data_IF_769505750439
#
_entry.id   IF_769505750439
#
_cell.length_a   1.000
_cell.length_b   1.000
_cell.length_c   1.000
_cell.angle_alpha   90.00
_cell.angle_beta   90.00
_cell.angle_gamma   90.00
#
_symmetry.space_group_name_H-M   'P 1'
#
loop_
_entity.id
_entity.type
_entity.pdbx_description
1 polymer ?
#
# COMPACT_ATOMS: atom_id res chain seq x y z
N UNK A 1 11.42 -49.51 12.12
CA UNK A 1 11.71 -47.79 12.90
C UNK A 1 12.23 -46.99 11.94
N UNK A 2 11.10 -46.37 11.21
CA UNK A 2 11.84 -44.71 10.43
C UNK A 2 11.72 -44.06 10.99
N UNK A 3 12.89 -43.06 11.71
CA UNK A 3 13.00 -41.72 12.19
C UNK A 3 12.00 -41.13 11.22
N UNK A 4 11.49 -40.20 12.14
CA UNK A 4 10.56 -38.74 11.08
C UNK A 4 11.43 -37.97 10.35
N UNK A 5 11.03 -37.92 8.86
CA UNK A 5 11.77 -36.56 8.51
C UNK A 5 11.92 -35.24 8.70
N UNK A 6 13.28 -34.56 9.33
CA UNK A 6 13.14 -33.52 9.41
C UNK A 6 12.46 -32.41 7.99
N UNK A 7 11.35 -31.98 8.32
CA UNK A 7 10.79 -31.05 7.49
C UNK A 7 11.82 -29.96 8.02
N UNK A 8 12.50 -29.23 7.29
CA UNK A 8 13.12 -28.28 6.96
C UNK A 8 11.44 -27.36 6.65
N UNK A 9 10.89 -26.31 7.93
CA UNK A 9 10.33 -25.59 7.59
C UNK A 9 10.47 -23.97 7.31
N UNK A 10 10.04 -23.75 6.44
CA UNK A 10 10.20 -21.87 6.39
C UNK A 10 9.47 -20.91 7.43
N UNK A 11 9.97 -19.99 8.02
CA UNK A 11 9.04 -19.65 8.49
C UNK A 11 9.51 -18.35 7.71
N UNK A 12 8.09 -17.03 7.43
CA UNK A 12 8.42 -16.29 6.74
C UNK A 12 7.12 -15.00 7.79
N UNK A 13 7.95 -14.23 7.85
CA UNK A 13 7.36 -13.17 8.68
C UNK A 13 7.20 -12.01 7.40
N UNK A 14 5.87 -11.39 7.63
CA UNK A 14 5.48 -10.46 6.37
C UNK A 14 5.12 -9.00 7.36
N UNK A 15 5.80 -7.96 6.97
CA UNK A 15 5.45 -6.80 7.87
C UNK A 15 4.95 -6.03 6.93
N UNK A 16 3.74 -5.29 6.92
CA UNK A 16 2.45 -4.56 6.03
C UNK A 16 2.52 -3.06 6.55
N UNK A 17 2.53 -2.02 5.14
CA UNK A 17 2.13 -0.87 5.27
C UNK A 17 1.65 -0.59 6.39
N UNK A 18 1.67 0.67 7.50
CA UNK A 18 0.35 1.05 8.36
C UNK A 18 -0.52 2.00 7.74
N UNK A 19 0.06 2.54 6.51
CA UNK A 19 -0.37 3.92 6.18
C UNK A 19 -0.50 3.92 4.54
N UNK A 20 -1.86 4.48 4.07
CA UNK A 20 -1.80 4.49 2.31
C UNK A 20 -2.08 6.09 2.29
N UNK A 21 -1.33 6.48 0.89
CA UNK A 21 -1.09 7.65 0.95
C UNK A 21 -1.79 7.86 -0.82
N UNK A 22 -1.82 9.23 -1.22
CA UNK A 22 -2.37 9.76 -2.39
C UNK A 22 -1.04 10.53 -3.43
N UNK A 23 -0.61 9.99 -4.26
CA UNK A 23 0.43 10.92 -5.26
C UNK A 23 -0.07 11.67 -6.03
N UNK A 24 0.82 13.28 -6.76
CA UNK A 24 0.67 13.36 -7.84
C UNK A 24 1.39 13.48 -8.90
N UNK A 25 0.99 13.44 -10.01
CA UNK A 25 1.81 13.29 -11.27
C UNK A 25 3.04 13.09 -11.09
N UNK A 26 4.04 13.43 -10.39
CA UNK A 26 4.91 13.50 -9.76
C UNK A 26 6.00 11.92 -8.83
N UNK A 27 4.54 11.40 -8.67
CA UNK A 27 4.74 10.33 -7.43
C UNK A 27 5.34 11.01 -6.13
N UNK A 28 5.06 12.83 -6.36
CA UNK A 28 4.95 12.77 -4.68
C UNK A 28 4.02 12.65 -4.43
N UNK A 29 4.08 12.86 -2.55
CA UNK A 29 2.76 13.63 -2.04
C UNK A 29 2.20 14.92 -2.18
N UNK A 30 1.49 15.23 -2.45
CA UNK A 30 0.41 16.52 -2.04
C UNK A 30 1.30 17.61 -0.82
N UNK A 31 1.74 18.58 -1.24
CA UNK A 31 2.06 19.44 0.21
C UNK A 31 0.88 20.30 0.85
N UNK A 32 0.01 19.86 1.58
CA UNK A 32 -1.12 20.61 1.78
C UNK A 32 -1.48 20.22 2.81
N UNK A 33 -1.80 21.59 3.67
CA UNK A 33 -2.48 21.00 4.91
C UNK A 33 -3.32 20.23 5.35
N UNK A 34 -4.53 20.22 4.64
CA UNK A 34 -5.18 19.28 4.21
C UNK A 34 -5.07 17.93 4.05
N UNK A 35 -4.11 17.79 3.32
CA UNK A 35 -3.52 16.15 3.13
C UNK A 35 -3.38 15.00 4.46
N UNK A 36 -3.74 13.73 4.82
CA UNK A 36 -3.90 13.13 5.56
C UNK A 36 -3.78 11.71 4.96
N UNK A 37 -2.70 11.16 5.28
CA UNK A 37 -2.49 9.33 5.14
C UNK A 37 -3.60 8.46 5.66
N UNK A 38 -4.19 7.63 5.15
CA UNK A 38 -5.23 7.03 5.51
C UNK A 38 -4.29 5.41 6.50
N UNK A 39 -4.97 5.52 7.90
CA UNK A 39 -4.29 4.08 8.46
C UNK A 39 -5.29 2.95 7.80
N UNK A 40 -4.22 2.40 7.58
CA UNK A 40 -4.89 0.77 7.10
C UNK A 40 -5.36 -0.26 8.12
N UNK A 41 -6.56 -0.39 8.55
CA UNK A 41 -7.43 -1.71 8.96
C UNK A 41 -7.09 -3.00 8.07
N UNK A 42 -6.40 -3.65 8.62
CA UNK A 42 -5.69 -4.90 8.19
C UNK A 42 -6.93 -5.75 8.49
N UNK A 43 -7.75 -6.76 7.41
CA UNK A 43 -8.51 -7.73 8.44
C UNK A 43 -8.88 -9.41 7.61
N UNK A 44 -8.59 -10.06 8.19
CA UNK A 44 -8.51 -11.53 7.53
C UNK A 44 -9.67 -11.75 6.89
N UNK A 45 -10.25 -12.09 5.25
CA UNK A 45 -11.47 -12.60 4.70
C UNK A 45 -11.76 -13.58 4.75
N UNK A 46 -13.14 -14.18 4.33
CA UNK A 46 -13.51 -15.19 4.37
C UNK A 46 -13.09 -16.57 3.87
N UNK A 47 -12.06 -16.19 2.93
CA UNK A 47 -11.84 -17.22 2.24
C UNK A 47 -9.66 -17.14 2.56
N UNK A 48 -9.74 -16.40 3.86
CA UNK A 48 -8.62 -16.76 4.53
C UNK A 48 -7.57 -15.74 3.75
N UNK A 49 -7.49 -14.88 2.75
CA UNK A 49 -6.31 -13.83 2.65
C UNK A 49 -6.89 -12.41 3.39
N UNK A 50 -6.09 -11.69 3.19
CA UNK A 50 -6.09 -10.28 4.19
C UNK A 50 -6.51 -9.26 3.49
N UNK A 51 -6.82 -8.37 3.30
CA UNK A 51 -7.53 -7.10 2.79
C UNK A 51 -7.31 -5.78 4.30
N UNK A 52 -6.85 -4.99 3.47
CA UNK A 52 -7.22 -3.68 4.01
C UNK A 52 -8.27 -2.40 3.74
N UNK A 53 -8.55 -1.88 4.55
CA UNK A 53 -9.36 -0.97 4.43
C UNK A 53 -8.30 0.36 4.89
N UNK A 54 -8.92 1.89 4.26
CA UNK A 54 -8.39 3.35 4.78
C UNK A 54 -9.11 4.43 4.79
N UNK A 55 -9.36 5.17 5.38
CA UNK A 55 -9.83 6.56 4.50
C UNK A 55 -8.77 7.59 4.88
N UNK A 56 -8.44 8.44 3.68
CA UNK A 56 -7.33 9.36 3.61
C UNK A 56 -8.04 10.33 3.26
N UNK A 57 -7.55 11.74 3.66
CA UNK A 57 -8.14 13.27 3.66
C UNK A 57 -7.58 13.95 1.94
N UNK A 58 -7.50 14.23 1.09
CA UNK A 58 -7.12 14.68 0.02
C UNK A 58 -7.45 15.97 -0.30
N UNK A 59 -6.59 17.08 -0.89
CA UNK A 59 -6.87 18.10 -1.63
C UNK A 59 -7.33 17.80 -3.16
N UNK A 60 -8.32 19.01 -3.53
CA UNK A 60 -8.45 19.02 -4.43
C UNK A 60 -7.18 18.50 -5.31
N UNK A 61 -7.08 18.11 -6.69
CA UNK A 61 -6.16 17.85 -7.82
C UNK A 61 -6.60 16.21 -8.22
N UNK A 62 -5.65 15.50 -9.17
CA UNK A 62 -5.56 14.54 -9.56
C UNK A 62 -4.71 13.93 -9.16
N UNK A 63 -4.46 12.25 -8.56
CA UNK A 63 -3.59 10.98 -7.94
C UNK A 63 -3.84 10.25 -8.66
N UNK A 64 -2.84 10.09 -9.78
CA UNK A 64 -3.10 8.70 -10.52
C UNK A 64 -1.61 7.35 -9.55
N UNK A 65 -1.58 7.70 -8.28
CA UNK A 65 -0.87 6.59 -7.63
C UNK A 65 -1.70 6.61 -5.81
N UNK A 66 -1.50 5.54 -5.65
CA UNK A 66 -1.40 5.17 -4.23
C UNK A 66 0.17 4.67 -3.91
N UNK A 67 0.39 5.63 -2.37
CA UNK A 67 1.48 5.55 -1.89
C UNK A 67 1.51 4.51 -0.67
N UNK A 68 2.24 3.74 -0.26
CA UNK A 68 2.44 2.80 0.98
C UNK A 68 3.36 3.51 2.27
N UNK A 69 3.24 3.40 3.27
CA UNK A 69 4.10 3.98 4.50
C UNK A 69 3.98 3.49 5.59
N UNK A 70 5.24 2.93 6.67
CA UNK A 70 5.11 2.51 7.84
C UNK A 70 5.02 4.33 8.66
N UNK A 71 5.20 5.27 8.75
CA UNK A 71 4.90 6.55 9.37
C UNK A 71 3.72 7.35 8.94
N UNK A 72 2.96 8.10 9.66
CA UNK A 72 1.50 8.44 9.03
C UNK A 72 2.24 10.33 8.26
N UNK A 73 3.44 10.40 9.00
CA UNK A 73 3.78 11.88 8.36
C UNK A 73 5.50 11.80 8.19
N UNK A 74 6.07 12.17 6.68
CA UNK A 74 7.46 11.90 6.49
C UNK A 74 7.75 10.51 6.36
N UNK A 75 9.23 10.32 6.00
CA UNK A 75 9.82 9.11 6.03
C UNK A 75 9.52 8.74 4.23
N UNK A 76 9.84 7.75 3.50
CA UNK A 76 9.74 7.33 1.99
C UNK A 76 8.73 5.92 2.39
N UNK A 77 8.32 6.33 1.17
CA UNK A 77 7.20 5.30 0.61
C UNK A 77 7.71 3.60 0.67
N UNK A 78 7.31 2.58 1.26
CA UNK A 78 7.36 1.60 1.37
C UNK A 78 7.28 0.84 -0.18
N UNK A 79 6.21 1.01 -0.87
CA UNK A 79 5.59 0.53 -2.24
C UNK A 79 4.58 1.95 -2.90
N UNK A 80 4.21 1.58 -4.29
CA UNK A 80 3.08 2.35 -4.78
C UNK A 80 2.34 0.94 -5.60
N UNK A 81 1.73 1.78 -5.69
CA UNK A 81 0.41 1.62 -6.70
C UNK A 81 -0.65 2.05 -7.93
N UNK A 82 -1.09 1.98 -8.55
CA UNK A 82 -2.23 2.65 -9.57
C UNK A 82 -3.40 2.10 -8.99
N UNK A 83 -4.57 2.71 -9.04
CA UNK A 83 -6.00 2.74 -9.42
C UNK A 83 -6.08 2.87 -10.45
N UNK A 84 -7.36 1.54 -11.09
CA UNK A 84 -7.61 1.60 -12.16
C UNK A 84 -7.86 2.82 -13.02
N UNK A 85 -8.15 3.77 -12.87
CA UNK A 85 -8.27 4.92 -13.09
C UNK A 85 -7.79 6.28 -11.88
N UNK A 86 -7.30 7.26 -12.35
CA UNK A 86 -6.55 8.20 -11.99
C UNK A 86 -7.64 9.46 -11.01
N UNK A 87 -7.61 9.32 -9.70
CA UNK A 87 -8.36 9.91 -8.68
C UNK A 87 -8.18 11.23 -8.99
N UNK A 88 -9.35 11.94 -9.59
CA UNK A 88 -9.85 12.97 -9.91
C UNK A 88 -11.44 13.72 -9.19
N UNK A 89 -10.81 15.05 -8.22
CA UNK A 89 -11.28 15.62 -6.93
C UNK A 89 -11.40 17.29 -7.70
N UNK A 90 -12.53 18.14 -7.75
CA UNK A 90 -12.72 19.40 -7.92
C UNK A 90 -12.54 19.76 -6.18
N UNK A 91 -12.74 19.10 -5.04
CA UNK A 91 -12.71 19.83 -3.47
C UNK A 91 -11.95 19.02 -3.21
N UNK A 92 -11.48 18.96 -1.98
CA UNK A 92 -11.53 18.07 -0.76
C UNK A 92 -12.30 17.15 -0.32
N UNK A 93 -11.34 15.91 -0.31
CA UNK A 93 -12.60 15.01 -0.11
C UNK A 93 -12.27 13.56 0.67
N UNK A 94 -12.76 12.89 1.16
CA UNK A 94 -12.37 11.72 1.92
C UNK A 94 -12.79 10.63 0.95
N UNK A 95 -11.36 10.09 0.83
CA UNK A 95 -11.52 8.89 -0.42
C UNK A 95 -11.05 7.57 0.63
N UNK A 96 -11.94 6.59 0.45
CA UNK A 96 -12.57 5.59 1.23
C UNK A 96 -12.06 4.53 -0.08
N UNK A 97 -10.46 3.75 0.81
CA UNK A 97 -9.77 2.76 -0.16
C UNK A 97 -10.34 1.58 0.13
N UNK A 98 -10.78 0.51 -0.84
CA UNK A 98 -11.55 -0.76 -0.23
C UNK A 98 -11.64 -1.12 -1.53
N UNK A 99 -10.85 -2.77 -1.48
CA UNK A 99 -10.01 -3.18 -0.53
C UNK A 99 -8.66 -3.09 -1.11
N UNK A 100 -7.57 -2.81 0.01
CA UNK A 100 -6.06 -3.13 -0.41
C UNK A 100 -5.42 -4.02 -0.29
N UNK A 101 -5.19 -4.71 -1.19
CA UNK A 101 -4.62 -5.91 -1.15
C UNK A 101 -3.40 -6.38 -0.73
N UNK A 102 -2.89 -7.39 -0.70
CA UNK A 102 -1.23 -7.81 -0.48
C UNK A 102 -0.71 -7.86 -1.91
N UNK A 103 -1.03 -7.97 -3.73
CA UNK A 103 -0.30 -7.76 -4.63
C UNK A 103 -0.49 -6.07 -4.61
N UNK A 104 -1.08 -4.87 -4.00
CA UNK A 104 -1.15 -3.68 -4.37
C UNK A 104 0.71 -3.10 -3.13
N UNK A 105 0.93 -4.22 -2.64
CA UNK A 105 2.32 -3.55 -2.12
C UNK A 105 3.43 -3.70 -2.71
N UNK A 106 3.25 -4.69 -3.48
CA UNK A 106 4.97 -4.94 -4.17
C UNK A 106 5.08 -4.62 -5.48
N UNK A 107 4.10 -3.70 -6.09
CA UNK A 107 4.74 -3.10 -7.27
C UNK A 107 5.37 -2.40 -7.26
N UNK A 108 6.78 -2.37 -7.33
CA UNK A 108 7.83 -2.09 -8.09
C UNK A 108 9.30 -2.69 -6.95
N UNK A 109 9.47 -3.66 -7.22
CA UNK A 109 10.55 -4.75 -7.00
C UNK A 109 11.09 -5.55 -8.41
N UNK A 110 10.71 -5.66 -9.22
CA UNK A 110 11.46 -6.18 -10.60
C UNK A 110 13.16 -5.52 -10.67
N UNK A 111 14.03 -6.22 -9.32
CA UNK A 111 15.47 -5.62 -9.93
C UNK A 111 15.31 -6.91 -10.95
N UNK A 112 15.30 -6.26 -12.01
CA UNK A 112 15.90 -7.30 -13.37
C UNK A 112 17.17 -7.35 -12.45
N UNK A 113 17.43 -8.62 -12.14
CA UNK A 113 19.01 -8.71 -11.97
C UNK A 113 19.63 -9.08 -13.74
N UNK A 114 20.42 -7.94 -13.50
CA UNK A 114 21.25 -7.70 -15.18
C UNK A 114 21.73 -9.25 -15.03
N UNK A 115 21.48 -9.85 -16.54
CA UNK A 115 22.13 -10.99 -16.34
C UNK A 115 23.45 -10.59 -16.78
N UNK A 116 25.07 -11.33 -16.12
CA UNK A 116 26.07 -11.95 -16.31
C UNK A 116 26.60 -12.16 -15.25
#
# INVERSE_FOLDING_TARGET
>A
MTAPSKADGLLQIVVWPVYIGLALEDGREPLHPDYQRGQINWQPTPNGTIEGSAVAHAPAGRYPFFTYWMEPVGGAPVGMSQPEHPLVFDIRTLVDIRPIKNGDLFVSNEIQRAGT
#
